data_IF_719585106956
#
_entry.id   IF_719585106956
#
_cell.length_a   1.000
_cell.length_b   1.000
_cell.length_c   1.000
_cell.angle_alpha   90.00
_cell.angle_beta   90.00
_cell.angle_gamma   90.00
#
_symmetry.space_group_name_H-M   'P 1'
#
loop_
_entity.id
_entity.type
_entity.pdbx_description
1 polymer ?
#
# COMPACT_ATOMS: atom_id res chain seq x y z
N UNK A 1 25.88 32.93 -65.51
CA UNK A 1 25.62 32.26 -64.00
C UNK A 1 27.14 31.59 -63.20
N UNK A 2 27.78 31.97 -62.73
CA UNK A 2 28.73 31.34 -62.05
C UNK A 2 28.68 30.77 -60.95
N UNK A 3 28.47 29.22 -61.25
CA UNK A 3 28.71 28.13 -60.27
C UNK A 3 29.91 28.69 -59.47
N UNK A 4 29.50 28.84 -58.12
CA UNK A 4 30.56 29.32 -56.68
C UNK A 4 30.22 27.39 -56.12
N UNK A 5 31.62 26.68 -56.68
CA UNK A 5 31.82 25.77 -55.42
C UNK A 5 31.85 25.83 -54.39
N UNK A 6 31.55 25.10 -53.22
CA UNK A 6 32.03 25.21 -51.78
C UNK A 6 33.76 25.34 -51.62
N UNK A 7 33.86 25.66 -51.00
CA UNK A 7 35.49 25.54 -50.46
C UNK A 7 35.19 24.70 -49.14
N UNK A 8 36.59 23.99 -49.73
CA UNK A 8 37.26 23.07 -48.16
C UNK A 8 37.16 23.43 -47.04
N UNK A 9 37.30 24.29 -47.05
CA UNK A 9 37.09 24.99 -45.27
C UNK A 9 35.71 25.06 -44.90
N UNK A 10 34.87 25.39 -45.63
CA UNK A 10 32.90 25.75 -45.32
C UNK A 10 33.05 24.37 -44.96
N UNK A 11 32.88 23.29 -45.86
CA UNK A 11 32.74 21.90 -45.13
C UNK A 11 33.26 21.60 -43.78
N UNK A 12 34.75 21.71 -43.97
CA UNK A 12 35.30 21.12 -42.25
C UNK A 12 34.15 22.13 -41.45
N UNK A 13 34.17 23.25 -41.37
CA UNK A 13 33.33 24.20 -40.51
C UNK A 13 31.85 23.68 -40.56
N UNK A 14 31.25 23.16 -41.50
CA UNK A 14 29.91 22.57 -41.35
C UNK A 14 29.78 21.22 -40.68
N UNK A 15 31.10 20.58 -40.61
CA UNK A 15 31.00 19.19 -40.28
C UNK A 15 32.14 19.46 -39.20
N UNK A 16 32.04 20.24 -38.09
CA UNK A 16 32.74 20.55 -37.12
C UNK A 16 31.17 21.05 -35.99
N UNK A 17 30.73 21.84 -36.83
CA UNK A 17 29.38 22.39 -36.10
C UNK A 17 28.13 20.87 -36.24
N UNK A 18 28.41 20.56 -37.07
CA UNK A 18 27.15 19.22 -36.90
C UNK A 18 27.49 18.35 -35.84
N UNK A 19 29.22 18.14 -35.56
CA UNK A 19 29.49 17.13 -34.94
C UNK A 19 28.82 17.82 -33.38
N UNK A 20 29.44 19.04 -33.13
CA UNK A 20 29.00 19.59 -31.81
C UNK A 20 27.60 19.28 -31.12
N UNK A 21 26.59 19.90 -32.58
CA UNK A 21 25.29 19.98 -32.11
C UNK A 21 24.95 18.26 -32.11
N UNK A 22 25.64 17.46 -33.02
CA UNK A 22 25.51 15.94 -32.54
C UNK A 22 25.33 15.21 -31.03
N UNK A 23 26.61 15.90 -30.64
CA UNK A 23 27.05 15.77 -28.91
C UNK A 23 26.00 16.09 -28.11
N UNK A 24 25.72 17.79 -28.30
CA UNK A 24 24.86 18.00 -27.16
C UNK A 24 23.45 17.02 -27.48
N UNK A 25 23.05 17.05 -28.99
CA UNK A 25 21.72 16.51 -28.64
C UNK A 25 21.82 15.28 -27.91
N UNK A 26 22.84 14.26 -28.44
CA UNK A 26 23.61 13.28 -27.61
C UNK A 26 23.09 13.07 -25.76
N UNK A 27 23.70 13.68 -25.53
CA UNK A 27 23.81 14.54 -23.77
C UNK A 27 22.41 14.88 -23.44
N UNK A 28 21.77 15.69 -24.49
CA UNK A 28 20.02 16.27 -23.91
C UNK A 28 19.39 14.93 -23.30
N UNK A 29 19.29 13.79 -24.69
CA UNK A 29 18.41 13.25 -24.98
C UNK A 29 19.13 12.03 -23.52
N UNK A 30 20.24 11.67 -23.36
CA UNK A 30 20.51 10.69 -22.27
C UNK A 30 20.07 11.15 -21.17
N UNK A 31 20.31 12.91 -20.87
CA UNK A 31 19.91 13.36 -19.47
C UNK A 31 18.35 12.84 -19.27
N UNK A 32 17.78 13.37 -20.46
CA UNK A 32 16.40 12.79 -20.18
C UNK A 32 15.72 11.65 -20.02
N UNK A 33 16.31 10.64 -20.70
CA UNK A 33 16.26 9.17 -20.14
C UNK A 33 16.47 9.21 -19.13
N UNK A 34 17.51 9.29 -17.87
CA UNK A 34 17.95 9.51 -17.00
C UNK A 34 16.81 9.96 -15.92
N UNK A 35 16.23 10.66 -16.17
CA UNK A 35 15.29 11.61 -15.79
C UNK A 35 13.74 11.48 -15.72
N UNK A 36 13.53 10.57 -16.81
CA UNK A 36 12.34 9.35 -16.85
C UNK A 36 12.38 8.54 -16.11
N UNK A 37 13.47 7.80 -16.20
CA UNK A 37 13.57 6.69 -15.15
C UNK A 37 13.27 6.74 -13.81
N UNK A 38 13.78 8.04 -13.05
CA UNK A 38 14.06 8.33 -12.15
C UNK A 38 12.66 9.12 -11.44
N UNK A 39 11.98 9.27 -12.75
CA UNK A 39 10.14 9.84 -12.13
C UNK A 39 9.27 8.89 -12.30
N UNK A 40 9.84 7.54 -13.16
CA UNK A 40 9.04 6.34 -13.11
C UNK A 40 8.91 5.64 -12.07
N UNK A 41 10.25 5.22 -11.61
CA UNK A 41 10.80 4.36 -9.75
C UNK A 41 9.52 5.60 -8.67
N UNK A 42 9.91 6.72 -8.74
CA UNK A 42 9.39 7.50 -7.79
C UNK A 42 7.58 7.34 -7.81
N UNK A 43 7.25 7.31 -9.21
CA UNK A 43 6.00 7.11 -9.27
C UNK A 43 5.45 6.19 -8.93
N UNK A 44 6.30 4.68 -9.12
CA UNK A 44 5.64 3.22 -8.71
C UNK A 44 5.78 2.98 -7.80
N UNK A 45 6.67 3.91 -7.00
CA UNK A 45 6.59 3.62 -5.19
C UNK A 45 5.27 4.46 -4.37
N UNK A 46 5.27 5.73 -4.91
CA UNK A 46 4.42 6.47 -4.86
C UNK A 46 2.75 5.50 -4.48
N UNK A 47 2.52 5.48 -6.31
CA UNK A 47 1.36 4.64 -6.39
C UNK A 47 0.97 3.40 -5.28
N UNK A 48 2.20 2.25 -5.34
CA UNK A 48 2.05 1.49 -4.22
C UNK A 48 1.69 1.90 -2.74
N UNK A 49 2.31 2.79 -2.38
CA UNK A 49 1.82 3.27 -1.46
C UNK A 49 0.43 3.75 -0.94
N UNK A 50 -0.17 4.41 -2.17
CA UNK A 50 -1.11 5.05 -1.99
C UNK A 50 -2.37 3.70 -2.11
N UNK A 51 -2.19 2.92 -3.24
CA UNK A 51 -3.05 1.61 -3.30
C UNK A 51 -3.01 1.07 -2.13
N UNK A 52 -1.69 0.77 -1.09
CA UNK A 52 -1.95 -0.04 0.01
C UNK A 52 -2.92 0.48 0.99
N UNK A 53 -2.57 1.71 0.98
CA UNK A 53 -3.27 2.94 2.24
C UNK A 53 -5.19 3.07 1.28
N UNK A 54 -5.46 3.20 0.44
CA UNK A 54 -6.40 3.07 -0.02
C UNK A 54 -7.34 1.88 0.40
N UNK A 55 -6.54 0.58 -0.15
CA UNK A 55 -7.33 -0.69 -0.09
C UNK A 55 -7.91 -0.89 1.64
N UNK A 56 -6.62 -0.31 2.49
CA UNK A 56 -6.70 -0.79 4.13
C UNK A 56 -8.06 0.53 4.56
N UNK A 57 -7.92 1.63 3.84
CA UNK A 57 -9.36 2.49 3.93
C UNK A 57 -10.51 2.08 3.41
N UNK A 58 -10.91 1.44 2.26
CA UNK A 58 -11.95 0.73 1.92
C UNK A 58 -12.29 -0.36 2.67
N UNK A 59 -11.54 -1.35 3.18
CA UNK A 59 -11.79 -2.41 4.08
C UNK A 59 -12.24 -1.92 5.55
N UNK A 60 -11.85 -1.17 5.90
CA UNK A 60 -12.12 -0.45 7.23
C UNK A 60 -13.67 0.48 7.06
N UNK A 61 -13.82 1.11 5.92
CA UNK A 61 -15.20 1.78 6.10
C UNK A 61 -16.16 0.72 5.63
N UNK A 62 -15.89 -0.63 5.03
CA UNK A 62 -16.60 -1.76 4.56
C UNK A 62 -16.66 -2.93 6.30
N UNK A 63 -15.87 -2.25 6.84
CA UNK A 63 -16.18 -3.57 7.90
C UNK A 63 -17.21 -3.31 8.81
N UNK A 64 -17.90 -4.52 9.41
CA UNK A 64 -19.25 -4.88 9.42
C UNK A 64 -19.40 -5.76 10.97
N UNK A 65 -19.91 -4.92 11.84
CA UNK A 65 -19.55 -5.93 13.56
C UNK A 65 -20.60 -7.31 13.75
N UNK A 66 -19.37 -7.96 12.86
CA UNK A 66 -20.08 -9.22 12.82
C UNK A 66 -18.87 -10.06 13.84
N UNK A 67 -19.60 -11.24 14.79
CA UNK A 67 -19.12 -11.73 15.44
C UNK A 67 -17.59 -12.65 14.90
N UNK A 68 -16.29 -12.89 14.69
CA UNK A 68 -15.54 -13.64 14.53
C UNK A 68 -15.68 -15.31 15.30
N UNK A 69 -15.48 -16.33 14.64
CA UNK A 69 -15.05 -17.37 14.60
C UNK A 69 -13.63 -17.94 14.97
N UNK A 70 -12.86 -18.68 16.18
CA UNK A 70 -11.96 -19.07 15.92
C UNK A 70 -12.00 -20.11 14.96
N UNK A 71 -10.89 -21.11 14.89
CA UNK A 71 -10.47 -21.95 13.93
C UNK A 71 -11.36 -23.47 14.17
N UNK A 72 -11.88 -23.40 15.55
CA UNK A 72 -12.79 -24.52 15.96
C UNK A 72 -14.04 -24.30 16.23
N UNK A 73 -14.51 -23.16 15.23
CA UNK A 73 -16.12 -22.80 15.23
C UNK A 73 -16.36 -22.25 16.45
N UNK A 74 -15.63 -22.11 17.49
CA UNK A 74 -16.33 -21.24 18.81
C UNK A 74 -16.45 -19.47 18.70
N UNK A 75 -17.23 -18.98 19.57
CA UNK A 75 -17.74 -17.44 18.89
C UNK A 75 -16.77 -16.27 19.94
N UNK A 76 -15.64 -15.74 19.39
CA UNK A 76 -14.70 -15.11 20.10
C UNK A 76 -15.19 -14.14 20.53
N UNK A 77 -16.60 -13.36 20.63
CA UNK A 77 -17.36 -12.24 20.86
C UNK A 77 -16.50 -11.37 20.32
N UNK A 78 -15.65 -11.20 19.62
CA UNK A 78 -15.17 -9.91 18.97
C UNK A 78 -15.15 -9.59 17.56
N UNK A 79 -15.75 -8.46 17.25
CA UNK A 79 -15.76 -8.07 15.70
C UNK A 79 -14.31 -7.48 14.98
N UNK A 80 -13.65 -7.20 16.01
CA UNK A 80 -12.25 -6.54 15.83
C UNK A 80 -11.45 -6.92 16.52
N UNK A 81 -10.09 -7.47 16.30
CA UNK A 81 -9.25 -7.79 16.53
C UNK A 81 -7.29 -7.06 16.14
N UNK A 82 -6.55 -6.33 17.00
CA UNK A 82 -5.84 -5.20 16.44
C UNK A 82 -4.31 -5.60 16.98
N UNK A 83 -3.17 -5.83 16.81
CA UNK A 83 -2.10 -5.96 17.10
C UNK A 83 -1.52 -7.32 17.87
N UNK A 84 -2.14 -8.58 17.44
CA UNK A 84 -1.64 -9.84 18.35
C UNK A 84 -0.71 -10.22 17.05
N UNK A 85 0.69 -11.05 17.54
CA UNK A 85 1.38 -11.42 16.72
C UNK A 85 1.90 -10.59 15.41
N UNK A 86 1.96 -11.24 14.58
CA UNK A 86 1.94 -10.91 12.88
C UNK A 86 0.82 -10.62 12.41
N UNK A 87 0.04 -10.44 12.97
CA UNK A 87 -1.88 -10.25 12.75
C UNK A 87 -2.18 -9.12 13.52
N UNK A 88 -1.27 -8.04 12.45
CA UNK A 88 -1.45 -6.69 13.35
C UNK A 88 -3.73 -5.90 12.82
N UNK A 89 -3.99 -6.55 11.75
CA UNK A 89 -5.60 -6.10 11.70
C UNK A 89 -6.52 -7.67 11.08
N UNK A 90 -7.43 -7.89 12.12
CA UNK A 90 -8.10 -9.05 11.71
C UNK A 90 -9.70 -8.50 11.69
N UNK A 91 -10.70 -8.34 10.66
CA UNK A 91 -11.86 -7.86 10.97
C UNK A 91 -12.77 -8.62 9.90
N UNK A 92 -14.07 -8.33 9.92
CA UNK A 92 -15.08 -9.09 8.88
C UNK A 92 -15.50 -7.56 8.13
N UNK A 93 -15.17 -7.64 6.24
CA UNK A 93 -16.07 -6.78 5.44
C UNK A 93 -16.87 -7.20 4.50
N UNK A 94 -17.62 -6.53 4.05
CA UNK A 94 -18.34 -6.47 2.85
C UNK A 94 -17.42 -6.62 1.78
N UNK A 95 -17.40 -7.38 1.23
CA UNK A 95 -16.29 -7.64 -0.13
C UNK A 95 -17.32 -7.48 -1.32
N UNK A 96 -17.77 -6.36 -1.79
CA UNK A 96 -18.25 -6.46 -3.04
C UNK A 96 -17.92 -6.56 -4.55
N UNK A 97 -16.58 -6.66 -4.41
CA UNK A 97 -15.65 -7.32 -5.44
C UNK A 97 -15.15 -8.88 -6.05
N UNK A 98 -15.81 -9.51 -5.03
CA UNK A 98 -16.11 -10.86 -5.38
C UNK A 98 -16.49 -11.77 -5.99
N UNK A 99 -16.65 -11.78 -7.19
CA UNK A 99 -17.71 -12.03 -8.00
C UNK A 99 -17.39 -13.61 -8.32
N UNK A 100 -16.81 -14.36 -7.27
CA UNK A 100 -16.84 -15.59 -6.94
C UNK A 100 -18.49 -15.82 -6.34
N UNK A 101 -19.67 -16.86 -6.85
CA UNK A 101 -20.62 -17.30 -6.49
C UNK A 101 -21.17 -18.02 -5.14
N UNK A 102 -20.22 -17.17 -4.39
CA UNK A 102 -20.20 -17.82 -2.85
C UNK A 102 -21.92 -16.76 -2.65
N UNK A 103 -22.48 -17.76 -1.21
CA UNK A 103 -24.04 -17.26 -1.09
C UNK A 103 -23.68 -15.88 0.19
N UNK A 104 -22.23 -15.41 0.30
CA UNK A 104 -22.22 -14.85 1.36
C UNK A 104 -20.87 -13.47 0.67
N UNK A 105 -21.36 -12.59 0.62
CA UNK A 105 -20.60 -10.85 0.39
C UNK A 105 -19.37 -10.97 1.57
N UNK A 106 -19.80 -11.40 3.06
CA UNK A 106 -18.85 -11.32 3.67
C UNK A 106 -17.60 -11.69 3.45
N UNK A 107 -16.26 -11.53 4.29
CA UNK A 107 -15.39 -11.96 4.09
C UNK A 107 -14.47 -11.66 5.39
N UNK A 108 -13.20 -12.52 5.91
CA UNK A 108 -12.53 -12.37 6.98
C UNK A 108 -11.15 -11.76 6.37
N UNK A 109 -11.11 -10.56 6.47
CA UNK A 109 -10.21 -9.54 6.29
C UNK A 109 -8.68 -9.86 7.15
N UNK A 110 -7.28 -10.24 6.97
CA UNK A 110 -6.37 -10.10 7.91
C UNK A 110 -5.00 -9.57 7.26
N UNK A 111 -4.70 -8.32 8.22
CA UNK A 111 -3.12 -7.50 7.67
C UNK A 111 -2.11 -7.83 8.49
N UNK A 112 -0.97 -9.09 7.75
CA UNK A 112 0.29 -9.25 8.41
C UNK A 112 1.08 -8.94 7.95
N UNK A 113 1.96 -8.51 8.99
CA UNK A 113 2.84 -7.79 8.69
C UNK A 113 4.46 -9.07 9.13
N UNK A 114 5.13 -9.18 8.22
CA UNK A 114 5.96 -9.91 8.74
C UNK A 114 7.39 -10.02 7.46
N UNK A 115 8.62 -10.32 7.92
CA UNK A 115 9.57 -10.00 7.12
C UNK A 115 9.55 -8.68 6.34
N UNK A 116 9.58 -7.30 7.11
CA UNK A 116 9.14 -6.01 6.91
C UNK A 116 8.35 -6.06 5.21
N UNK A 117 7.69 -6.69 5.07
CA UNK A 117 6.45 -7.09 4.20
C UNK A 117 4.91 -6.66 4.76
N UNK A 118 4.36 -5.87 4.49
CA UNK A 118 2.48 -6.13 4.28
C UNK A 118 1.78 -6.67 3.61
N UNK A 119 1.35 -7.64 3.83
CA UNK A 119 -0.04 -8.57 3.17
C UNK A 119 -1.00 -8.64 3.74
N UNK A 120 -2.01 -8.81 3.23
CA UNK A 120 -3.64 -8.73 2.77
C UNK A 120 -4.71 -9.92 2.39
N UNK A 121 -4.83 -10.73 3.44
CA UNK A 121 -5.03 -12.16 3.56
C UNK A 121 -6.89 -11.50 3.40
N UNK A 122 -7.43 -12.52 2.53
CA UNK A 122 -8.76 -12.49 2.72
C UNK A 122 -9.22 -14.09 2.69
N UNK A 123 -10.18 -14.42 4.00
CA UNK A 123 -10.87 -15.72 4.09
C UNK A 123 -12.24 -16.29 4.35
N UNK A 124 -13.07 -16.94 4.27
CA UNK A 124 -14.23 -17.44 4.73
C UNK A 124 -14.32 -16.75 6.05
N UNK A 125 -15.49 -16.34 6.08
CA UNK A 125 -16.02 -15.79 7.83
C UNK A 125 -15.80 -16.59 8.36
N UNK A 126 -16.62 -18.13 8.10
CA UNK A 126 -16.48 -18.94 9.77
C UNK A 126 -15.48 -20.04 9.17
N UNK A 127 -14.63 -19.95 8.12
CA UNK A 127 -13.37 -21.01 8.27
C UNK A 127 -12.21 -19.93 7.73
N UNK A 128 -11.39 -19.57 9.31
CA UNK A 128 -9.93 -18.38 8.94
C UNK A 128 -9.09 -19.71 8.07
N UNK A 129 -9.09 -20.83 8.18
CA UNK A 129 -7.70 -21.79 7.80
C UNK A 129 -8.32 -21.77 5.66
N UNK A 130 -9.30 -21.24 5.43
CA UNK A 130 -9.50 -21.13 3.67
C UNK A 130 -9.45 -19.90 3.71
N UNK A 131 -8.17 -19.73 2.93
CA UNK A 131 -7.52 -18.67 2.33
C UNK A 131 -7.90 -18.57 1.22
N UNK A 132 -8.52 -17.31 0.86
CA UNK A 132 -9.44 -17.24 -0.74
C UNK A 132 -8.48 -16.10 -1.48
N UNK A 133 -7.59 -15.07 -0.92
CA UNK A 133 -6.89 -14.55 -1.97
C UNK A 133 -5.41 -14.38 -0.54
N UNK A 134 -4.43 -14.15 -0.97
CA UNK A 134 -3.24 -13.10 -0.38
C UNK A 134 -2.63 -12.33 -1.35
N UNK A 135 -2.60 -10.85 -0.82
CA UNK A 135 -2.15 -10.44 -1.87
C UNK A 135 -0.90 -8.79 -1.17
N UNK A 136 -0.08 -9.49 -1.41
CA UNK A 136 1.37 -7.98 -0.57
C UNK A 136 0.66 -6.68 -1.16
N UNK A 137 0.92 -6.16 -0.18
CA UNK A 137 0.62 -4.66 -0.39
C UNK A 137 1.70 -4.01 -0.46
N UNK A 138 2.53 -3.96 0.45
CA UNK A 138 3.72 -2.80 0.96
C UNK A 138 5.18 -3.48 1.45
N UNK A 139 6.05 -3.54 0.93
CA UNK A 139 7.71 -4.33 0.61
C UNK A 139 8.75 -3.38 1.15
N UNK A 140 9.51 -3.86 2.14
CA UNK A 140 10.36 -3.27 2.82
C UNK A 140 10.21 -1.59 3.23
N UNK A 141 9.56 -2.04 4.09
CA UNK A 141 8.83 -1.43 5.29
C UNK A 141 9.65 -1.46 6.83
N UNK A 142 9.86 -0.89 7.14
CA UNK A 142 10.20 -0.64 8.69
C UNK A 142 9.66 -0.22 9.78
N UNK A 143 9.25 -0.69 10.86
CA UNK A 143 8.51 -0.40 12.03
C UNK A 143 7.03 -0.02 12.08
N UNK A 144 6.53 -1.05 11.41
CA UNK A 144 5.18 -1.03 10.81
C UNK A 144 4.47 -1.06 12.38
N UNK A 145 4.02 -0.13 12.80
CA UNK A 145 3.23 0.14 14.05
C UNK A 145 1.63 0.52 13.76
N UNK A 146 1.00 -0.05 14.30
CA UNK A 146 -0.73 0.20 14.41
C UNK A 146 -0.84 0.12 15.80
N UNK A 147 -1.92 0.88 16.45
CA UNK A 147 -2.56 1.74 17.46
C UNK A 147 -3.80 2.27 17.01
N UNK A 148 -4.86 1.73 18.44
CA UNK A 148 -6.01 1.57 18.04
C UNK A 148 -6.68 2.31 19.50
N UNK A 149 -8.54 2.84 18.91
CA UNK A 149 -8.85 3.31 19.75
C UNK A 149 -10.39 4.34 19.85
N UNK A 150 -11.05 4.69 20.51
CA UNK A 150 -12.11 5.06 20.49
C UNK A 150 -11.93 6.81 20.29
N UNK A 151 -11.18 7.52 20.93
CA UNK A 151 -10.43 8.33 21.14
C UNK A 151 -9.17 8.45 20.08
N UNK A 152 -8.93 9.87 19.15
CA UNK A 152 -7.93 10.00 18.50
C UNK A 152 -6.34 10.04 19.28
N UNK A 153 -6.64 10.92 21.08
CA UNK A 153 -6.12 10.59 21.44
C UNK A 153 -5.17 9.89 22.72
N UNK A 154 -6.00 9.09 23.06
CA UNK A 154 -5.95 7.63 23.54
C UNK A 154 -6.23 6.31 22.63
N UNK A 155 -5.16 6.05 22.41
CA UNK A 155 -4.78 4.89 21.14
C UNK A 155 -3.99 3.91 22.06
N UNK A 156 -4.26 2.46 21.65
CA UNK A 156 -3.68 1.20 22.86
C UNK A 156 -2.92 0.62 21.16
N UNK A 157 -1.83 -0.01 21.96
CA UNK A 157 -1.04 -1.16 20.91
C UNK A 157 -2.13 -2.53 20.43
N UNK A 158 -2.91 -2.28 21.00
CA UNK A 158 -3.87 -4.24 20.93
C UNK A 158 -5.08 -3.15 20.89
N UNK A 159 -6.09 -4.28 20.53
CA UNK A 159 -7.43 -4.32 20.38
C UNK A 159 -8.23 -5.76 20.42
N UNK A 160 -9.40 -6.24 21.24
CA UNK A 160 -9.90 -5.02 22.02
C UNK A 160 -8.61 -5.11 23.10
N UNK A 161 -8.93 -3.47 24.13
CA UNK A 161 -8.05 -3.80 25.40
C UNK A 161 -8.50 -4.67 26.04
N UNK A 162 -7.73 -5.13 26.51
CA UNK A 162 -8.06 -6.51 27.60
C UNK A 162 -8.78 -5.63 29.39
N UNK A 163 -8.21 -4.77 29.46
CA UNK A 163 -9.11 -3.84 30.54
C UNK A 163 -9.97 -2.88 30.11
N UNK A 164 -10.86 -3.27 29.42
CA UNK A 164 -12.55 -2.67 29.31
C UNK A 164 -13.22 -3.82 28.95
N UNK A 165 -14.10 -3.49 29.68
CA UNK A 165 -15.48 -4.46 29.18
C UNK A 165 -16.37 -3.97 28.46
N UNK A 166 -16.18 -2.91 27.82
CA UNK A 166 -17.02 -2.09 26.80
C UNK A 166 -16.24 -2.48 25.24
N UNK A 167 -15.44 -3.03 24.78
CA UNK A 167 -15.12 -2.96 23.79
C UNK A 167 -14.97 -4.06 22.85
N UNK A 168 -16.30 -4.68 22.69
CA UNK A 168 -16.64 -5.76 21.88
C UNK A 168 -16.72 -5.34 20.50
N UNK A 169 -16.70 -3.60 20.34
CA UNK A 169 -16.63 -3.37 19.32
C UNK A 169 -15.87 -2.95 18.60
N UNK A 170 -15.57 -2.53 16.82
CA UNK A 170 -14.09 -1.96 16.32
C UNK A 170 -13.85 -0.66 16.57
N UNK A 171 -12.40 -0.29 17.07
CA UNK A 171 -11.99 0.44 17.46
C UNK A 171 -12.48 2.10 16.25
N UNK A 172 -12.73 3.35 16.79
CA UNK A 172 -13.17 4.11 15.46
C UNK A 172 -12.20 4.80 15.38
N UNK A 173 -11.23 4.72 15.60
CA UNK A 173 -9.72 5.52 14.92
C UNK A 173 -8.47 4.14 15.13
N UNK A 174 -7.61 4.06 14.25
CA UNK A 174 -6.84 3.37 13.74
C UNK A 174 -5.24 3.92 13.11
N UNK A 175 -4.50 4.12 14.02
CA UNK A 175 -3.26 4.91 13.62
C UNK A 175 -1.84 4.34 13.00
N UNK A 176 -1.44 4.23 11.80
CA UNK A 176 -0.75 3.27 11.27
C UNK A 176 0.39 4.28 10.80
N UNK A 177 1.34 3.68 11.70
CA UNK A 177 3.01 3.95 11.55
C UNK A 177 3.89 3.60 10.84
N UNK A 178 5.09 3.56 10.05
CA UNK A 178 5.66 3.05 9.40
C UNK A 178 6.54 3.76 8.66
N UNK A 179 7.96 3.19 8.44
CA UNK A 179 9.38 3.50 7.52
C UNK A 179 9.48 3.19 6.39
N UNK A 180 9.28 4.01 5.14
CA UNK A 180 9.62 3.22 3.66
C UNK A 180 10.97 3.86 3.21
N UNK A 181 11.90 3.76 3.13
CA UNK A 181 13.15 3.93 3.27
C UNK A 181 13.81 4.72 3.83
N UNK A 182 14.14 6.45 3.55
CA UNK A 182 14.09 7.30 4.77
C UNK A 182 13.12 8.23 5.04
N UNK A 183 12.26 7.64 4.60
CA UNK A 183 10.74 7.96 5.23
C UNK A 183 9.96 8.13 6.11
N UNK A 184 9.43 8.52 6.70
CA UNK A 184 8.02 8.08 7.68
C UNK A 184 6.61 8.86 7.66
N UNK A 185 5.86 7.67 7.27
CA UNK A 185 4.33 7.76 7.35
C UNK A 185 3.71 7.93 7.95
N UNK A 186 2.83 8.50 8.56
CA UNK A 186 2.10 8.24 9.36
C UNK A 186 0.24 8.35 9.27
N UNK A 187 -0.59 8.08 9.30
CA UNK A 187 -1.84 7.46 8.74
C UNK A 187 -2.73 7.32 9.52
N UNK A 188 -4.23 8.59 9.97
CA UNK A 188 -5.06 7.98 10.49
C UNK A 188 -6.00 7.86 10.23
N UNK A 189 -7.19 6.54 10.15
CA UNK A 189 -8.13 6.34 9.55
C UNK A 189 -9.22 6.23 10.74
N UNK A 190 -10.60 6.55 10.04
CA UNK A 190 -11.90 6.45 11.26
C UNK A 190 -12.86 5.21 10.46
N UNK A 191 -13.38 4.45 11.31
CA UNK A 191 -14.07 3.50 10.45
C UNK A 191 -15.33 3.53 10.36
N UNK A 192 -16.31 4.44 11.04
CA UNK A 192 -17.02 5.40 10.67
C UNK A 192 -16.82 6.54 10.27
#
# INVERSE_FOLDING_TARGET
MIKQGFTLIEILIALLAASIISIMSFDYLSNSVFLKERVEQSINLNNKHFNAINILRLDLMQSVPFQMKDTTGRDLNVSFIGGKDDQILKFITLNSSDTSNSYSKLRRVTYIYKDNTLSRQTALVNKEDKILSNRLLLEDIDNLEFKYGQEPENLTNEWPNTNSTENMNAPEYILMEYTLGNNKYTQLFSTF
#
